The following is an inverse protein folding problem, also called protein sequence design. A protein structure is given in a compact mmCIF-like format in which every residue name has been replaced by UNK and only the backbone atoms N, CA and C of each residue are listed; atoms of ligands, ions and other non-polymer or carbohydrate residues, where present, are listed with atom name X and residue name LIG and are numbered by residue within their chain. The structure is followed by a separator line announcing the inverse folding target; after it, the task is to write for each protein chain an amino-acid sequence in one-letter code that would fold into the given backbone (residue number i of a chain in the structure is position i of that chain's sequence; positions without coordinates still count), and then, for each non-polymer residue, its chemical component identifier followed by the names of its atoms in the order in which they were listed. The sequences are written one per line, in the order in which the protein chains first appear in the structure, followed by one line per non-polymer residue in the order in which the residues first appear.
data_IF_188053257482
#
_entry.id   IF_188053257482
#
_cell.length_a   1.000
_cell.length_b   1.000
_cell.length_c   1.000
_cell.angle_alpha   90.00
_cell.angle_beta   90.00
_cell.angle_gamma   90.00
#
_symmetry.space_group_name_H-M   'P 1'
#
loop_
_entity.id
_entity.type
_entity.pdbx_description
1 polymer ?
#
# COMPACT_ATOMS: atom_id res chain seq x y z
N UNK A 1 -9.69 -3.68 -13.01
CA UNK A 1 -8.07 -2.86 -13.27
C UNK A 1 -8.03 -1.47 -13.77
N UNK A 2 -9.71 -1.13 -14.65
CA UNK A 2 -10.06 -0.43 -14.96
C UNK A 2 -9.92 0.77 -13.85
N UNK A 3 -10.68 0.78 -12.86
CA UNK A 3 -10.85 1.47 -11.11
C UNK A 3 -9.52 2.27 -11.11
N UNK A 4 -8.25 1.04 -10.64
CA UNK A 4 -7.29 1.46 -10.55
C UNK A 4 -6.43 2.55 -11.36
N UNK A 5 -6.64 2.08 -12.66
CA UNK A 5 -6.04 3.20 -13.92
C UNK A 5 -6.58 4.74 -13.33
N UNK A 6 -8.56 4.57 -13.79
CA UNK A 6 -9.15 5.32 -13.38
C UNK A 6 -8.49 6.82 -12.31
N UNK A 7 -8.35 5.99 -11.25
CA UNK A 7 -7.50 6.72 -10.09
C UNK A 7 -6.01 7.39 -9.70
N UNK A 8 -5.37 6.54 -10.54
CA UNK A 8 -4.50 7.12 -10.84
C UNK A 8 -4.23 8.30 -11.51
N UNK A 9 -4.84 8.58 -12.68
CA UNK A 9 -5.12 9.32 -13.65
C UNK A 9 -5.82 10.80 -13.09
N UNK A 10 -6.70 10.09 -11.77
CA UNK A 10 -7.27 11.24 -11.00
C UNK A 10 -6.39 11.84 -9.80
N UNK A 11 -5.73 10.85 -9.73
CA UNK A 11 -4.57 11.52 -9.18
C UNK A 11 -3.46 13.00 -10.03
N UNK A 12 -3.23 12.19 -10.94
CA UNK A 12 -2.23 12.71 -11.79
C UNK A 12 -2.78 14.65 -12.34
N UNK A 13 -4.28 14.41 -12.86
CA UNK A 13 -5.18 15.39 -13.15
C UNK A 13 -5.19 16.75 -11.42
N UNK A 14 -5.49 15.82 -10.75
CA UNK A 14 -5.89 16.39 -9.11
C UNK A 14 -4.50 17.40 -9.11
N UNK A 15 -3.05 16.74 -9.32
CA UNK A 15 -2.06 17.05 -8.69
C UNK A 15 -1.03 17.76 -9.40
N UNK A 16 -1.42 17.61 -10.61
CA UNK A 16 -0.23 18.02 -11.69
C UNK A 16 0.79 17.96 -11.83
N UNK A 17 1.44 16.75 -10.81
CA UNK A 17 2.58 16.24 -11.04
C UNK A 17 2.58 14.69 -11.27
N UNK A 18 4.18 14.63 -11.43
CA UNK A 18 4.25 12.47 -11.78
C UNK A 18 3.77 12.58 -10.40
N UNK A 19 3.38 10.77 -10.92
CA UNK A 19 2.53 9.97 -10.25
C UNK A 19 3.73 8.73 -10.03
N UNK A 20 3.82 8.55 -8.88
CA UNK A 20 4.78 6.91 -8.10
C UNK A 20 3.79 6.79 -8.06
N UNK A 21 3.19 5.18 -8.57
CA UNK A 21 2.20 3.90 -7.98
C UNK A 21 3.16 3.13 -6.86
N UNK A 22 3.01 3.28 -5.61
CA UNK A 22 2.92 2.65 -4.80
C UNK A 22 2.43 0.93 -4.96
N UNK A 23 3.33 -0.23 -5.22
CA UNK A 23 2.59 -1.36 -5.24
C UNK A 23 3.12 -2.65 -4.53
N UNK A 24 3.86 -1.83 -3.87
CA UNK A 24 4.50 -3.24 -2.50
C UNK A 24 3.35 -3.88 -1.76
N UNK A 25 3.79 -5.02 -1.04
CA UNK A 25 2.71 -5.91 -0.46
C UNK A 25 1.69 -6.84 -1.77
N UNK A 26 2.12 -6.91 -2.23
CA UNK A 26 1.87 -7.16 -4.00
C UNK A 26 0.25 -6.61 -4.11
N UNK A 27 1.09 -4.97 -4.77
CA UNK A 27 0.00 -4.32 -4.96
C UNK A 27 -1.51 -4.25 -3.83
N UNK A 28 -0.66 -4.09 -2.82
CA UNK A 28 -1.62 -4.09 -1.36
C UNK A 28 -2.97 -5.52 -1.68
N UNK A 29 -2.48 -6.15 -2.34
CA UNK A 29 -3.16 -7.29 -2.09
C UNK A 29 -3.21 -7.62 -3.63
N UNK A 30 -3.52 -6.48 -4.46
CA UNK A 30 -4.11 -6.77 -5.84
C UNK A 30 -3.64 -7.64 -7.10
N UNK A 31 -2.48 -8.13 -6.76
CA UNK A 31 -1.49 -8.61 -7.72
C UNK A 31 -0.87 -7.48 -8.34
N UNK A 32 0.70 -7.91 -7.72
CA UNK A 32 1.49 -6.87 -8.30
C UNK A 32 2.07 -6.24 -9.97
N UNK A 33 2.21 -7.37 -10.54
CA UNK A 33 2.82 -7.81 -11.57
C UNK A 33 1.15 -7.10 -12.77
N UNK A 34 0.26 -7.56 -12.50
CA UNK A 34 -0.59 -7.36 -13.40
C UNK A 34 -1.35 -5.85 -13.28
N UNK A 35 -1.34 -5.08 -12.20
CA UNK A 35 -1.82 -3.66 -11.67
C UNK A 35 -0.49 -2.79 -12.08
N UNK A 36 0.80 -3.45 -12.06
CA UNK A 36 2.30 -2.84 -12.78
C UNK A 36 1.49 -2.42 -14.57
N UNK A 37 1.79 -4.05 -14.89
CA UNK A 37 1.21 -3.38 -16.64
C UNK A 37 0.15 -2.92 -16.68
N UNK A 38 -1.35 -2.99 -16.02
CA UNK A 38 -2.74 -1.89 -15.98
C UNK A 38 -1.91 -0.23 -16.07
N UNK A 39 -1.29 -0.09 -15.44
CA UNK A 39 -0.66 1.19 -14.77
C UNK A 39 0.54 1.40 -15.75
N UNK A 40 1.16 0.85 -16.61
CA UNK A 40 2.86 1.16 -17.07
C UNK A 40 2.42 2.88 -18.20
N UNK A 41 1.43 2.57 -19.02
CA UNK A 41 0.86 3.77 -19.64
C UNK A 41 0.37 5.30 -18.53
N UNK A 42 0.03 5.05 -17.78
CA UNK A 42 -0.08 5.91 -16.51
C UNK A 42 0.67 6.57 -16.07
N UNK A 43 1.64 6.10 -14.94
CA UNK A 43 2.34 6.42 -13.94
C UNK A 43 3.73 6.79 -14.74
N UNK A 44 4.62 7.49 -14.08
CA UNK A 44 5.41 7.82 -13.82
C UNK A 44 7.06 7.05 -13.56
N UNK A 45 6.33 6.17 -12.28
CA UNK A 45 7.18 4.86 -11.76
C UNK A 45 6.87 4.74 -11.23
N UNK A 46 7.00 3.28 -10.44
CA UNK A 46 6.93 2.20 -9.19
C UNK A 46 7.49 2.29 -7.87
N UNK A 47 6.90 2.41 -7.10
CA UNK A 47 7.91 2.19 -5.35
C UNK A 47 7.23 0.91 -4.74
N UNK A 48 8.25 -0.39 -4.47
CA UNK A 48 8.07 -0.96 -3.46
C UNK A 48 8.78 -1.05 -2.22
N UNK A 49 8.71 -2.09 -1.46
CA UNK A 49 9.04 -1.94 -0.05
C UNK A 49 10.47 -2.43 -0.24
N UNK A 50 10.35 -4.03 -0.90
CA UNK A 50 11.53 -4.77 -0.81
C UNK A 50 12.49 -5.16 -2.06
N UNK A 51 13.29 -5.38 -1.86
CA UNK A 51 14.56 -5.87 -3.46
C UNK A 51 13.66 -6.78 -4.18
N UNK A 52 12.53 -8.19 -3.37
CA UNK A 52 12.07 -8.97 -3.84
C UNK A 52 11.01 -8.51 -4.72
N UNK A 53 10.27 -7.68 -3.98
CA UNK A 53 9.05 -7.08 -4.74
C UNK A 53 9.70 -6.33 -6.19
N UNK A 54 10.46 -5.64 -5.92
CA UNK A 54 11.50 -4.94 -7.36
C UNK A 54 11.42 -5.86 -8.17
N UNK A 55 12.09 -6.90 -7.82
CA UNK A 55 12.74 -7.73 -8.83
C UNK A 55 11.49 -8.56 -9.80
N UNK A 56 10.20 -9.07 -9.09
CA UNK A 56 9.25 -9.29 -9.21
C UNK A 56 8.27 -8.63 -10.41
N UNK A 57 8.68 -7.47 -10.00
CA UNK A 57 7.99 -6.58 -11.41
C UNK A 57 8.45 -5.92 -12.06
N UNK A 58 9.87 -6.30 -12.40
CA UNK A 58 10.64 -5.80 -13.11
C UNK A 58 10.41 -5.87 -14.59
N UNK A 59 9.92 -7.03 -15.26
CA UNK A 59 9.32 -7.30 -16.47
C UNK A 59 8.57 -6.52 -16.91
N UNK A 60 7.18 -6.60 -15.74
CA UNK A 60 5.50 -5.60 -16.50
C UNK A 60 6.17 -4.21 -16.13
N UNK A 61 7.04 -3.50 -15.74
CA UNK A 61 7.40 -2.12 -15.96
C UNK A 61 7.83 -2.06 -16.44
N UNK A 62 8.53 -2.86 -17.75
CA UNK A 62 8.59 -2.28 -19.23
C UNK A 62 9.54 -0.92 -19.13
N UNK A 63 10.82 -1.35 -18.16
CA UNK A 63 11.54 0.01 -17.80
C UNK A 63 11.24 0.96 -17.31
N UNK A 64 10.42 1.00 -16.46
CA UNK A 64 10.28 2.51 -15.82
C UNK A 64 10.67 2.05 -15.06
N UNK A 65 11.24 3.39 -13.59
CA UNK A 65 11.94 3.61 -12.78
C UNK A 65 11.35 2.77 -11.46
N UNK A 66 11.71 1.68 -10.54
CA UNK A 66 11.55 1.59 -9.23
C UNK A 66 12.09 2.31 -8.27
N UNK A 67 11.71 2.98 -7.44
CA UNK A 67 11.96 2.96 -6.00
C UNK A 67 11.88 2.09 -4.66
N UNK A 68 12.90 1.63 -4.11
CA UNK A 68 12.76 0.63 -3.60
C UNK A 68 12.52 1.21 -1.62
N UNK A 69 12.26 1.53 -1.09
CA UNK A 69 11.92 2.15 -0.10
C UNK A 69 12.74 1.69 1.49
N UNK A 70 13.12 0.22 1.53
CA UNK A 70 14.25 -0.58 2.10
C UNK A 70 15.26 -0.47 1.60
N UNK A 71 16.38 0.56 2.71
CA UNK A 71 17.93 0.43 2.29
C UNK A 71 18.40 -1.15 2.04
N UNK A 72 19.92 -1.04 1.11
CA UNK A 72 20.22 -2.44 1.12
C UNK A 72 21.00 -2.91 2.27
N UNK A 73 21.27 -3.89 2.45
CA UNK A 73 21.81 -4.31 4.01
C UNK A 73 23.41 -4.63 3.85
N UNK A 74 23.94 -4.84 2.36
CA UNK A 74 24.83 -5.67 1.95
C UNK A 74 25.26 -5.67 0.77
N UNK A 75 26.63 -5.95 0.23
CA UNK A 75 26.97 -6.08 -1.30
C UNK A 75 26.10 -6.55 -2.20
N UNK A 76 25.33 -7.84 -1.81
CA UNK A 76 24.95 -8.68 -2.93
C UNK A 76 23.05 -7.68 -3.10
N UNK A 77 23.02 -7.10 -2.37
CA UNK A 77 21.68 -6.06 -2.42
C UNK A 77 22.12 -4.66 -3.17
N UNK A 78 23.43 -4.33 -3.35
CA UNK A 78 23.69 -3.01 -3.87
C UNK A 78 23.67 -3.44 -5.14
N UNK A 79 24.73 -4.58 -5.72
CA UNK A 79 24.69 -5.12 -6.42
C UNK A 79 23.28 -5.33 -7.59
N UNK A 80 22.37 -6.13 -7.08
CA UNK A 80 21.13 -6.20 -7.34
C UNK A 80 20.69 -4.76 -8.05
N UNK A 81 20.27 -4.32 -7.11
CA UNK A 81 19.78 -2.85 -7.40
C UNK A 81 20.05 -2.29 -8.65
N UNK A 82 21.61 -1.96 -8.55
CA UNK A 82 22.07 -1.60 -9.70
C UNK A 82 22.56 -2.05 -10.95
N UNK A 83 22.06 -3.79 -10.91
CA UNK A 83 21.95 -4.09 -12.41
C UNK A 83 20.99 -4.17 -12.97
N UNK A 84 19.99 -4.32 -12.02
CA UNK A 84 18.31 -3.83 -12.90
C UNK A 84 18.21 -2.63 -12.66
N UNK A 85 18.59 -1.80 -12.18
CA UNK A 85 18.19 -0.17 -12.53
C UNK A 85 17.40 0.63 -11.69
N UNK A 86 17.34 -0.38 -10.30
CA UNK A 86 16.28 0.33 -9.49
C UNK A 86 17.34 1.51 -8.65
N UNK A 87 16.22 2.18 -8.15
CA UNK A 87 16.56 3.62 -7.33
C UNK A 87 16.64 2.69 -5.92
N UNK A 88 17.87 3.43 -4.86
CA UNK A 88 17.91 2.55 -3.61
C UNK A 88 17.69 4.02 -2.80
N UNK A 89 17.32 3.62 -1.81
CA UNK A 89 17.01 4.34 -0.74
C UNK A 89 18.04 4.86 0.26
N UNK A 90 18.42 5.90 0.81
CA UNK A 90 19.83 6.21 1.48
C UNK A 90 19.35 6.87 2.98
N UNK A 91 19.34 6.37 3.72
CA UNK A 91 18.76 6.86 5.17
C UNK A 91 19.45 7.52 5.92
N UNK A 92 21.05 7.12 5.63
CA UNK A 92 22.05 7.33 6.60
C UNK A 92 23.34 7.01 6.11
N UNK A 93 24.37 7.88 6.71
CA UNK A 93 25.54 7.86 6.25
C UNK A 93 26.28 6.19 5.80
N UNK A 94 26.04 5.44 6.71
CA UNK A 94 26.79 3.83 6.17
C UNK A 94 25.77 3.57 5.33
N UNK A 95 24.42 3.69 4.69
CA UNK A 95 24.62 3.34 3.78
C UNK A 95 24.80 3.78 2.44
N UNK A 96 24.91 5.24 2.66
CA UNK A 96 25.70 6.17 1.46
C UNK A 96 27.14 5.71 1.75
N UNK A 97 27.99 5.06 2.56
CA UNK A 97 29.22 4.52 2.43
C UNK A 97 29.39 3.22 1.68
N UNK A 98 28.42 2.69 1.91
CA UNK A 98 28.01 0.92 1.68
C UNK A 98 28.17 1.25 -0.06
N UNK A 99 27.03 2.21 -0.47
CA UNK A 99 26.70 2.17 -1.91
C UNK A 99 27.77 2.60 -2.56
N UNK A 100 28.38 3.82 -1.54
CA UNK A 100 29.87 4.15 -2.50
C UNK A 100 30.90 3.21 -2.93
N UNK A 101 30.93 2.69 -1.93
CA UNK A 101 32.40 1.39 -1.75
C UNK A 101 31.77 0.43 -2.74
N UNK A 102 30.57 -0.07 -2.70
CA UNK A 102 30.66 -1.42 -3.70
C UNK A 102 30.58 -0.67 -4.89
N UNK A 103 29.58 0.14 -5.70
CA UNK A 103 29.63 0.62 -7.13
C UNK A 103 30.49 1.14 -7.77
N UNK A 104 31.83 1.82 -6.65
CA UNK A 104 33.03 2.06 -6.96
C UNK A 104 34.01 1.04 -7.58
N UNK A 105 34.22 -0.28 -6.50
CA UNK A 105 34.54 -1.53 -6.72
C UNK A 105 34.01 -2.71 -7.78
N UNK A 106 32.57 -2.31 -7.96
CA UNK A 106 32.18 -3.42 -9.16
C UNK A 106 31.93 -2.32 -10.67
N UNK A 107 32.01 -1.15 -10.39
CA UNK A 107 31.82 0.04 -11.45
C UNK A 107 30.46 -0.24 -11.86
N UNK A 108 29.48 -0.11 -10.80
CA UNK A 108 27.84 -0.45 -11.64
C UNK A 108 27.68 0.99 -10.99
N UNK A 109 26.77 1.44 -12.14
CA UNK A 109 25.96 2.64 -11.76
C UNK A 109 24.39 2.55 -11.29
N UNK A 110 24.58 3.30 -9.74
CA UNK A 110 23.30 3.70 -9.35
C UNK A 110 22.12 4.86 -9.01
N UNK A 111 21.17 5.04 -9.30
CA UNK A 111 20.48 6.27 -8.40
C UNK A 111 19.82 6.22 -7.53
N UNK A 112 20.07 6.99 -6.74
CA UNK A 112 19.72 6.68 -5.38
C UNK A 112 18.38 7.81 -5.05
N UNK A 113 17.94 8.00 -4.04
CA UNK A 113 16.82 9.05 -3.23
C UNK A 113 17.02 9.02 -1.80
N UNK A 114 17.24 10.37 -0.95
CA UNK A 114 17.66 10.72 0.14
C UNK A 114 16.68 10.15 0.76
N UNK A 115 16.79 9.84 1.97
CA UNK A 115 15.13 9.65 3.14
C UNK A 115 15.90 10.87 4.02
N UNK A 116 14.53 11.81 4.39
CA UNK A 116 14.49 12.96 5.16
C UNK A 116 13.46 12.43 6.17
N UNK A 117 14.00 12.14 7.86
CA UNK A 117 13.23 12.23 8.92
C UNK A 117 12.61 13.49 8.96
N UNK A 118 11.15 14.04 9.03
CA UNK A 118 10.57 15.18 9.61
C UNK A 118 9.80 14.68 10.66
N UNK A 119 10.27 13.75 11.42
CA UNK A 119 9.20 13.63 12.82
C UNK A 119 8.82 12.25 12.98
N UNK A 120 8.79 11.29 11.59
CA UNK A 120 8.03 9.62 11.70
C UNK A 120 8.81 8.76 12.59
N UNK A 121 10.17 9.13 12.60
CA UNK A 121 11.40 8.51 13.53
C UNK A 121 11.31 7.08 13.12
N UNK A 122 11.11 6.66 11.71
CA UNK A 122 10.93 5.19 11.50
C UNK A 122 12.53 5.04 10.79
N UNK A 123 13.14 5.72 10.06
CA UNK A 123 14.40 5.92 9.51
C UNK A 123 14.41 6.85 8.54
N UNK A 124 15.58 7.65 7.78
CA UNK A 124 15.94 8.76 7.47
C UNK A 124 16.53 10.16 8.09
N UNK A 125 17.46 10.40 7.87
CA UNK A 125 18.43 11.40 8.30
C UNK A 125 17.54 13.05 8.21
N UNK A 126 18.43 13.65 9.30
CA UNK A 126 18.55 15.15 9.74
C UNK A 126 19.31 16.06 8.72
N UNK A 127 19.31 17.29 9.03
CA UNK A 127 19.68 18.21 8.63
C UNK A 127 21.40 17.84 8.54
N UNK A 128 22.05 17.89 9.64
CA UNK A 128 23.10 17.65 10.45
C UNK A 128 24.05 16.24 9.14
N UNK A 129 23.25 15.12 9.36
CA UNK A 129 23.96 13.87 8.54
C UNK A 129 23.93 13.72 7.38
N UNK A 130 22.54 14.58 6.54
CA UNK A 130 22.16 15.08 5.24
C UNK A 130 23.18 15.65 4.84
N UNK A 131 23.87 16.76 5.40
CA UNK A 131 25.39 17.39 4.92
C UNK A 131 26.34 16.10 4.86
N UNK A 132 26.52 15.57 5.47
CA UNK A 132 27.42 14.00 5.50
C UNK A 132 27.60 13.64 4.33
N UNK A 133 25.90 12.82 4.56
CA UNK A 133 25.46 11.77 3.02
C UNK A 133 26.26 12.59 1.98
N UNK A 134 25.56 14.26 1.72
CA UNK A 134 25.66 14.77 0.46
C UNK A 134 27.42 14.98 0.36
N UNK A 135 27.95 14.96 1.02
CA UNK A 135 29.67 14.80 0.92
C UNK A 135 30.25 13.58 0.51
N UNK A 136 29.81 12.85 1.33
CA UNK A 136 30.26 11.07 0.78
C UNK A 136 29.90 10.77 -0.64
N UNK A 137 28.39 11.30 -1.50
CA UNK A 137 28.35 10.81 -2.51
C UNK A 137 28.92 12.03 -3.31
N UNK A 138 29.13 13.06 -3.65
CA UNK A 138 29.70 14.01 -4.32
C UNK A 138 30.40 13.60 -5.16
N UNK A 139 30.73 13.47 -6.19
CA UNK A 139 32.26 13.78 -7.29
C UNK A 139 31.98 11.99 -6.91
N UNK A 140 31.30 11.08 -6.88
CA UNK A 140 31.72 9.81 -7.26
C UNK A 140 30.87 9.55 -8.57
N UNK A 141 31.63 8.87 -9.07
CA UNK A 141 31.02 8.77 -10.86
C UNK A 141 29.96 7.65 -11.09
N UNK A 142 29.93 6.93 -10.00
CA UNK A 142 28.62 5.58 -10.32
C UNK A 142 27.45 6.20 -9.18
N UNK A 143 27.31 7.09 -8.91
CA UNK A 143 26.41 7.11 -7.81
C UNK A 143 25.56 8.22 -8.37
N UNK A 144 24.12 8.18 -8.85
CA UNK A 144 23.42 9.51 -9.10
C UNK A 144 22.02 9.54 -8.19
N UNK A 145 22.26 10.85 -7.53
CA UNK A 145 21.61 11.61 -6.31
C UNK A 145 19.79 12.24 -7.39
N UNK A 146 18.90 11.38 -7.28
CA UNK A 146 18.17 11.91 -8.25
C UNK A 146 16.61 12.24 -7.95
N UNK A 147 16.75 11.92 -6.28
CA UNK A 147 15.53 11.94 -5.74
C UNK A 147 15.77 12.75 -4.05
N UNK A 148 15.30 13.25 -3.16
CA UNK A 148 15.09 13.68 -2.52
C UNK A 148 13.78 13.60 -1.38
N UNK A 149 13.24 12.42 -0.23
CA UNK A 149 12.45 12.48 0.30
C UNK A 149 11.71 12.31 1.67
N UNK A 150 10.75 12.61 2.17
CA UNK A 150 10.06 12.23 3.34
C UNK A 150 8.76 11.69 3.46
N UNK A 151 7.97 11.27 4.02
CA UNK A 151 6.89 10.87 4.52
C UNK A 151 5.74 11.65 5.17
N UNK A 152 4.44 11.81 5.35
CA UNK A 152 4.14 12.77 6.68
C UNK A 152 3.54 11.61 7.34
N UNK A 153 3.64 11.54 8.88
CA UNK A 153 3.24 10.59 9.65
C UNK A 153 1.61 11.14 10.84
N UNK A 154 1.78 12.63 10.66
CA UNK A 154 0.37 13.08 11.22
C UNK A 154 -0.93 13.57 10.65
N UNK A 155 -1.97 13.11 10.59
CA UNK A 155 -2.75 13.54 9.78
C UNK A 155 -3.46 15.04 9.98
N UNK A 156 -2.80 15.99 10.39
CA UNK A 156 -3.60 17.48 10.92
C UNK A 156 -2.82 18.99 9.80
N UNK A 157 -3.76 19.67 9.20
CA UNK A 157 -3.09 20.69 8.74
C UNK A 157 -1.74 20.66 9.04
N UNK A 158 -1.84 21.56 10.45
CA UNK A 158 -0.57 22.15 10.95
C UNK A 158 0.20 21.51 11.03
N UNK A 159 0.32 20.28 11.53
CA UNK A 159 1.52 19.11 11.41
C UNK A 159 2.22 18.87 9.83
N UNK A 160 1.46 18.46 9.01
CA UNK A 160 1.83 18.31 7.77
C UNK A 160 2.66 19.69 7.45
N UNK A 161 1.77 21.03 7.78
CA UNK A 161 2.85 21.92 7.57
C UNK A 161 4.14 22.13 8.06
N UNK A 162 4.65 22.15 9.19
CA UNK A 162 5.52 21.84 9.83
C UNK A 162 6.90 20.75 9.61
N UNK A 163 5.72 19.84 8.65
CA UNK A 163 6.77 18.69 8.37
C UNK A 163 7.48 19.15 7.46
N UNK A 164 6.66 19.46 6.42
CA UNK A 164 7.02 20.41 4.74
C UNK A 164 7.86 21.91 5.57
N UNK A 165 7.49 22.19 6.19
CA UNK A 165 8.53 23.44 6.39
C UNK A 165 10.27 22.85 6.50
N UNK A 166 10.39 21.51 7.11
CA UNK A 166 11.36 21.10 7.86
C UNK A 166 11.71 20.25 7.04
N UNK A 167 11.15 19.55 5.42
CA UNK A 167 11.73 18.77 4.67
C UNK A 167 12.27 19.60 3.63
N UNK A 168 11.49 21.09 3.78
CA UNK A 168 12.10 22.42 2.34
C UNK A 168 13.16 22.77 2.91
N UNK A 169 13.89 22.63 3.97
CA UNK A 169 14.78 22.92 4.46
C UNK A 169 15.89 22.05 4.10
N UNK A 170 15.60 20.96 4.50
CA UNK A 170 16.60 19.67 3.70
C UNK A 170 16.91 19.72 2.60
N UNK A 171 15.66 20.03 1.75
CA UNK A 171 15.73 20.55 0.43
C UNK A 171 16.75 20.76 0.00
N UNK A 172 16.84 22.30 0.47
CA UNK A 172 17.27 23.58 0.29
C UNK A 172 18.58 23.03 0.19
N UNK A 173 19.45 22.27 1.37
CA UNK A 173 20.86 22.14 1.59
C UNK A 173 21.33 20.57 0.51
N UNK A 174 20.69 19.61 0.08
CA UNK A 174 20.76 18.74 -0.46
C UNK A 174 21.06 19.35 -1.77
N UNK A 175 20.04 20.66 -2.87
CA UNK A 175 20.00 21.42 -3.78
C UNK A 175 21.72 22.19 -4.27
N UNK A 176 22.08 21.94 -2.92
CA UNK A 176 23.38 22.93 -2.89
C UNK A 176 24.67 22.11 -3.55
N UNK A 177 23.97 20.67 -3.57
CA UNK A 177 25.06 19.25 -3.90
C UNK A 177 24.87 18.98 -5.19
N UNK A 178 23.28 18.76 -5.19
CA UNK A 178 22.72 18.22 -6.02
C UNK A 178 21.26 18.91 -6.61
N UNK A 179 21.71 19.85 -7.40
CA UNK A 179 21.07 20.97 -8.15
C UNK A 179 19.50 20.30 -8.77
N UNK A 180 19.61 19.00 -9.32
CA UNK A 180 18.70 19.01 -10.25
C UNK A 180 17.81 17.69 -9.71
N UNK A 181 17.98 17.23 -7.97
CA UNK A 181 17.58 16.57 -7.49
C UNK A 181 15.52 17.05 -7.04
N UNK A 182 15.00 15.75 -7.57
CA UNK A 182 13.52 15.75 -7.37
C UNK A 182 13.09 15.24 -5.81
N UNK A 183 12.21 16.08 -5.66
CA UNK A 183 11.82 16.74 -3.97
C UNK A 183 10.22 15.58 -4.09
N UNK A 184 9.77 14.92 -3.27
CA UNK A 184 8.72 14.19 -3.16
C UNK A 184 8.62 14.13 -1.55
N UNK A 185 7.14 14.66 -0.58
CA UNK A 185 7.32 14.61 0.59
C UNK A 185 5.90 13.53 0.97
N UNK A 186 5.16 13.35 -0.30
CA UNK A 186 3.79 12.67 0.38
C UNK A 186 3.47 11.74 -0.45
N UNK A 187 2.55 10.84 0.11
CA UNK A 187 1.62 9.80 -0.73
C UNK A 187 -0.02 10.38 -0.73
N UNK A 188 -0.91 9.49 -0.54
CA UNK A 188 -1.89 9.59 -1.04
C UNK A 188 -2.91 10.74 -0.13
N UNK A 189 -2.42 11.11 1.40
CA UNK A 189 -2.85 12.05 2.35
C UNK A 189 -2.25 13.95 1.79
N UNK A 190 -1.06 13.53 1.64
CA UNK A 190 -0.23 14.99 0.86
C UNK A 190 -1.14 15.31 -0.21
N UNK A 191 -1.77 14.50 -1.34
CA UNK A 191 -2.47 14.93 -2.64
C UNK A 191 -3.81 15.43 -1.96
N UNK A 192 -4.31 14.95 -1.12
CA UNK A 192 -5.65 15.71 -0.40
C UNK A 192 -5.41 16.35 0.55
N UNK A 193 -4.28 17.31 1.04
CA UNK A 193 -4.04 18.41 1.57
C UNK A 193 -3.90 19.29 0.10
N UNK A 194 -2.96 19.15 -0.85
CA UNK A 194 -3.57 20.07 -1.94
C UNK A 194 -1.52 19.90 -2.16
N UNK A 195 -1.66 20.30 -3.65
CA UNK A 195 -0.90 20.45 -4.49
C UNK A 195 0.72 20.68 -3.58
N UNK A 196 0.80 21.78 -2.61
CA UNK A 196 1.91 22.24 -2.27
C UNK A 196 2.86 20.71 -1.40
N UNK A 197 1.68 19.85 -0.94
CA UNK A 197 2.61 19.11 -0.17
C UNK A 197 2.97 17.51 -1.58
N UNK A 198 2.44 17.59 -2.70
CA UNK A 198 2.95 17.03 -3.27
C UNK A 198 4.67 17.09 -3.92
N UNK A 199 4.73 18.31 -3.89
CA UNK A 199 6.36 18.69 -4.35
C UNK A 199 6.38 18.08 -6.00
N UNK A 200 7.75 17.63 -6.63
CA UNK A 200 7.84 17.31 -7.94
C UNK A 200 7.13 16.05 -8.15
N UNK A 201 6.69 14.98 -7.27
CA UNK A 201 6.28 14.02 -7.32
C UNK A 201 5.22 13.60 -6.13
N UNK A 202 3.97 12.68 -6.55
CA UNK A 202 3.30 12.04 -5.31
C UNK A 202 3.76 10.89 -5.51
N UNK A 203 3.79 10.11 -4.46
CA UNK A 203 3.50 8.35 -3.89
C UNK A 203 2.48 8.21 -3.70
N UNK A 204 1.10 7.57 -4.56
CA UNK A 204 0.25 6.96 -4.46
C UNK A 204 0.21 6.16 -3.80
N UNK A 205 -0.25 5.99 -2.73
CA UNK A 205 -0.43 4.16 -2.26
C UNK A 205 -2.08 4.05 -2.02
N UNK A 206 -2.47 3.63 -1.27
CA UNK A 206 -3.83 3.70 -1.30
C UNK A 206 -4.92 3.57 -1.17
N UNK A 207 -4.86 5.27 -1.74
CA UNK A 207 -5.60 5.83 -3.25
C UNK A 207 -5.91 4.66 -4.93
N UNK A 208 -5.08 4.22 -4.50
CA UNK A 208 -4.67 3.93 -5.79
C UNK A 208 -5.80 2.59 -6.26
N UNK A 209 -6.03 2.02 -5.21
CA UNK A 209 -7.00 0.81 -4.48
C UNK A 209 -8.54 1.50 -4.29
N UNK A 210 -8.65 2.61 -4.35
CA UNK A 210 -10.12 3.42 -4.25
C UNK A 210 -10.28 3.39 -2.73
N UNK A 211 -9.45 3.83 -1.73
CA UNK A 211 -9.33 4.20 -0.41
C UNK A 211 -8.24 5.35 -0.03
N UNK A 212 -9.31 5.91 1.11
CA UNK A 212 -8.66 7.85 1.55
C UNK A 212 -7.66 6.75 2.86
N UNK A 213 -6.58 7.25 3.35
CA UNK A 213 -6.01 7.15 4.61
C UNK A 213 -6.61 6.70 5.67
N UNK A 214 -7.01 5.97 6.71
CA UNK A 214 -7.58 5.73 7.68
C UNK A 214 -7.38 7.15 9.14
N UNK A 215 -8.29 7.67 9.55
CA UNK A 215 -8.16 8.76 10.26
C UNK A 215 -7.71 10.04 10.25
N UNK A 216 -7.65 10.05 8.70
CA UNK A 216 -7.46 11.65 8.19
C UNK A 216 -8.30 12.67 8.66
N UNK A 217 -7.64 14.05 8.66
CA UNK A 217 -8.14 15.21 9.31
C UNK A 217 -8.22 16.09 8.31
N UNK A 218 -8.81 17.51 8.34
CA UNK A 218 -8.34 18.66 7.97
C UNK A 218 -8.48 18.81 6.26
N UNK A 219 -8.91 17.80 5.72
CA UNK A 219 -9.21 17.33 4.11
C UNK A 219 -10.08 18.34 3.45
N UNK A 220 -9.56 18.99 2.66
CA UNK A 220 -10.62 20.38 2.01
C UNK A 220 -11.54 18.88 1.61
N UNK A 221 -12.86 19.40 1.21
CA UNK A 221 -14.14 19.09 0.43
C UNK A 221 -13.94 18.92 -0.76
N UNK A 222 -13.12 20.03 -1.40
CA UNK A 222 -12.87 20.18 -3.40
C UNK A 222 -12.09 18.73 -3.54
N UNK A 223 -11.24 18.03 -2.11
CA UNK A 223 -10.40 17.19 -2.91
C UNK A 223 -10.89 15.79 -2.80
N UNK A 224 -11.99 15.75 -1.67
CA UNK A 224 -13.04 14.40 -1.87
C UNK A 224 -14.25 14.70 -3.33
N UNK A 225 -14.21 16.06 -3.85
CA UNK A 225 -14.86 16.20 -5.25
C UNK A 225 -13.79 15.59 -6.19
N UNK A 226 -13.22 15.61 -6.07
CA UNK A 226 -12.01 16.10 -7.64
C UNK A 226 -11.25 14.47 -7.55
N UNK A 227 -11.68 13.64 -6.23
CA UNK A 227 -10.63 12.52 -6.32
C UNK A 227 -11.94 11.21 -5.82
N UNK A 228 -13.13 11.55 -6.61
CA UNK A 228 -14.39 9.94 -6.82
C UNK A 228 -13.75 8.64 -6.87
N UNK A 229 -12.73 8.29 -5.66
CA UNK A 229 -12.13 6.59 -5.89
C UNK A 229 -13.02 5.38 -5.73
N UNK A 230 -12.49 4.89 -7.14
CA UNK A 230 -13.29 3.74 -7.21
C UNK A 230 -12.78 2.58 -6.71
N UNK A 231 -13.21 1.57 -5.79
CA UNK A 231 -12.53 0.32 -5.38
C UNK A 231 -12.07 -0.56 -6.49
N UNK A 232 -10.92 -1.19 -5.79
CA UNK A 232 -10.29 -2.35 -6.88
C UNK A 232 -10.34 -3.36 -7.35
N UNK A 233 -10.83 -3.78 -5.72
CA UNK A 233 -11.11 -5.10 -4.79
C UNK A 233 -12.35 -5.53 -4.81
N UNK A 234 -13.04 -6.20 -4.98
CA UNK A 234 -14.29 -6.98 -4.77
C UNK A 234 -13.80 -8.90 -4.36
N UNK A 235 -14.04 -9.63 -3.33
CA UNK A 235 -13.75 -10.61 -2.48
C UNK A 235 -14.89 -11.59 -2.32
N UNK A 236 -15.12 -12.68 -3.54
CA UNK A 236 -16.20 -13.48 -3.47
C UNK A 236 -15.50 -15.09 -2.43
N UNK A 237 -16.63 -15.34 -2.12
CA UNK A 237 -16.69 -16.91 -1.48
C UNK A 237 -17.57 -17.25 -2.30
N UNK A 238 -17.00 -18.97 -2.30
CA UNK A 238 -18.34 -19.34 -3.63
C UNK A 238 -19.17 -20.41 -1.96
N UNK A 239 -20.72 -20.78 -2.39
CA UNK A 239 -21.19 -21.74 -1.35
C UNK A 239 -21.26 -23.05 -1.69
N UNK A 240 -20.29 -23.43 -0.94
CA UNK A 240 -20.07 -25.20 -0.87
C UNK A 240 -21.01 -26.17 -0.55
N UNK A 241 -21.43 -25.67 0.22
CA UNK A 241 -23.24 -26.40 0.89
C UNK A 241 -24.19 -25.70 1.28
N UNK A 242 -25.51 -26.21 1.70
CA UNK A 242 -26.30 -26.17 2.32
C UNK A 242 -27.02 -26.92 3.68
N UNK A 243 -27.12 -26.62 4.68
CA UNK A 243 -27.74 -27.22 5.54
C UNK A 243 -28.79 -26.50 6.04
N UNK A 244 -29.97 -27.25 6.71
CA UNK A 244 -31.08 -27.14 7.52
C UNK A 244 -30.75 -27.74 8.80
N UNK A 245 -30.40 -26.82 9.86
CA UNK A 245 -30.23 -26.97 11.27
C UNK A 245 -31.18 -26.85 12.51
N UNK A 246 -31.83 -28.16 13.08
CA UNK A 246 -32.76 -28.11 13.75
C UNK A 246 -32.09 -28.16 15.76
N UNK A 247 -30.87 -28.74 15.43
CA UNK A 247 -30.15 -28.94 16.39
C UNK A 247 -28.61 -28.91 16.64
N UNK A 248 -28.15 -28.62 17.63
CA UNK A 248 -26.62 -28.52 18.03
C UNK A 248 -26.34 -27.02 17.77
N UNK A 249 -24.95 -26.52 17.57
CA UNK A 249 -23.91 -25.55 17.22
C UNK A 249 -23.31 -25.53 15.52
N UNK A 250 -23.77 -24.64 15.34
CA UNK A 250 -22.90 -24.03 13.76
C UNK A 250 -21.57 -23.57 14.07
N UNK A 251 -20.91 -24.46 13.67
CA UNK A 251 -19.23 -24.02 13.56
C UNK A 251 -18.95 -24.50 15.49
N UNK A 252 -17.96 -23.81 15.47
CA UNK A 252 -17.11 -23.84 17.12
C UNK A 252 -17.76 -23.09 17.76
N UNK A 253 -17.90 -23.41 19.11
CA UNK A 253 -18.38 -22.74 20.29
C UNK A 253 -20.26 -22.70 20.51
N UNK A 254 -20.36 -22.31 21.08
CA UNK A 254 -21.79 -21.60 21.60
C UNK A 254 -22.30 -20.74 20.53
N UNK A 255 -22.96 -20.70 19.79
CA UNK A 255 -23.45 -19.73 18.33
C UNK A 255 -24.71 -19.28 18.77
N UNK A 256 -25.34 -20.05 19.01
CA UNK A 256 -27.12 -19.58 19.17
C UNK A 256 -27.23 -20.21 20.68
N UNK A 257 -27.67 -19.34 20.96
CA UNK A 257 -28.76 -19.60 22.80
C UNK A 257 -29.93 -20.58 22.23
N UNK A 258 -30.50 -21.02 23.33
CA UNK A 258 -31.52 -22.02 22.86
C UNK A 258 -32.38 -21.99 22.58
N UNK A 259 -32.74 -20.30 22.51
CA UNK A 259 -34.20 -19.94 21.99
C UNK A 259 -33.88 -19.19 20.84
N UNK A 260 -32.99 -19.30 20.04
CA UNK A 260 -32.49 -19.18 18.38
C UNK A 260 -32.69 -20.00 17.79
N UNK A 261 -33.16 -21.21 18.34
CA UNK A 261 -32.95 -22.53 17.11
C UNK A 261 -34.35 -23.32 17.72
N UNK A 262 -35.51 -22.34 17.69
CA UNK A 262 -37.08 -22.72 17.63
C UNK A 262 -37.37 -23.15 16.32
N UNK A 263 -36.34 -23.14 15.21
CA UNK A 263 -37.42 -23.26 14.23
C UNK A 263 -36.37 -24.02 13.16
N UNK A 264 -36.66 -24.60 12.05
CA UNK A 264 -35.38 -25.47 11.43
C UNK A 264 -34.81 -24.21 10.00
N UNK A 265 -33.41 -23.78 10.77
CA UNK A 265 -32.87 -22.84 10.24
C UNK A 265 -31.94 -23.23 8.78
N UNK A 266 -31.97 -22.51 7.65
CA UNK A 266 -31.08 -22.90 6.75
C UNK A 266 -29.61 -22.18 6.43
N UNK A 267 -28.85 -22.73 6.62
CA UNK A 267 -27.34 -22.20 6.73
C UNK A 267 -26.36 -22.70 4.96
N UNK A 268 -25.62 -21.99 4.91
CA UNK A 268 -25.08 -22.07 3.64
C UNK A 268 -23.71 -21.53 4.63
N UNK A 269 -23.21 -22.34 3.48
CA UNK A 269 -21.16 -22.65 3.81
C UNK A 269 -20.83 -22.32 3.01
N UNK A 270 -19.74 -21.71 3.00
CA UNK A 270 -19.05 -20.87 1.99
C UNK A 270 -17.47 -20.76 2.44
N UNK A 271 -17.24 -21.34 1.33
CA UNK A 271 -15.65 -21.48 1.12
C UNK A 271 -14.42 -20.47 1.40
N UNK A 272 -14.39 -19.59 2.20
CA UNK A 272 -13.49 -18.83 3.10
C UNK A 272 -13.65 -18.80 4.48
N UNK A 273 -12.31 -18.36 4.85
CA UNK A 273 -12.16 -18.88 6.45
C UNK A 273 -11.47 -17.73 6.87
N UNK A 274 -10.54 -17.43 8.30
CA UNK A 274 -9.75 -16.96 9.11
C UNK A 274 -8.13 -17.18 8.18
N UNK A 275 -7.92 -18.43 7.64
CA UNK A 275 -7.09 -18.86 7.09
C UNK A 275 -6.77 -18.19 5.28
N UNK A 276 -7.54 -17.85 5.11
CA UNK A 276 -7.87 -16.22 3.57
C UNK A 276 -7.49 -14.92 3.65
N UNK A 277 -7.04 -14.87 5.44
CA UNK A 277 -7.02 -13.54 6.49
C UNK A 277 -8.21 -12.95 6.65
N UNK A 278 -9.36 -13.16 6.50
CA UNK A 278 -10.02 -12.83 7.27
C UNK A 278 -10.21 -12.36 9.07
N UNK A 279 -10.37 -11.62 9.69
CA UNK A 279 -9.87 -11.77 10.85
C UNK A 279 -11.26 -12.29 11.94
N UNK A 280 -10.74 -13.58 12.93
CA UNK A 280 -11.86 -13.54 13.58
C UNK A 280 -12.23 -12.94 14.87
N UNK A 281 -12.98 -12.40 14.68
CA UNK A 281 -12.93 -11.20 15.55
C UNK A 281 -13.82 -12.29 17.20
N UNK A 282 -13.75 -11.69 18.43
CA UNK A 282 -13.90 -12.40 19.46
C UNK A 282 -15.03 -11.64 20.60
N UNK A 283 -15.71 -10.68 19.45
CA UNK A 283 -16.64 -9.33 20.19
C UNK A 283 -17.92 -9.60 19.74
N UNK A 284 -18.93 -10.06 20.77
CA UNK A 284 -20.20 -9.93 20.15
C UNK A 284 -21.01 -9.06 18.87
N UNK A 285 -21.13 -10.03 18.25
CA UNK A 285 -22.49 -10.15 17.18
C UNK A 285 -21.96 -8.88 16.10
N UNK A 286 -20.68 -7.92 15.96
CA UNK A 286 -20.01 -7.55 14.95
C UNK A 286 -19.03 -8.03 14.43
N UNK A 287 -19.56 -8.79 13.52
CA UNK A 287 -18.61 -9.34 12.64
C UNK A 287 -18.96 -8.32 11.20
N UNK A 288 -18.46 -7.76 10.45
CA UNK A 288 -18.37 -6.96 9.27
C UNK A 288 -19.39 -7.31 7.99
N UNK A 289 -20.01 -8.24 8.20
CA UNK A 289 -20.96 -9.14 7.24
C UNK A 289 -22.51 -9.23 7.89
N UNK A 290 -23.33 -7.95 7.77
CA UNK A 290 -24.90 -7.73 8.00
C UNK A 290 -25.48 -9.09 7.73
N UNK A 291 -26.55 -9.70 8.60
CA UNK A 291 -27.26 -10.85 8.22
C UNK A 291 -26.49 -11.97 8.82
N UNK A 292 -25.33 -12.36 9.86
CA UNK A 292 -24.70 -13.14 10.23
C UNK A 292 -24.72 -13.85 11.29
N UNK A 293 -25.17 -15.20 11.21
CA UNK A 293 -24.40 -16.22 11.86
C UNK A 293 -23.14 -16.17 11.72
N UNK A 294 -22.42 -16.12 12.57
CA UNK A 294 -21.16 -15.16 12.62
C UNK A 294 -19.92 -17.00 13.28
N UNK A 295 -19.50 -17.79 12.48
CA UNK A 295 -18.61 -18.82 12.36
C UNK A 295 -17.82 -18.65 11.31
N UNK A 296 -17.08 -17.88 11.59
CA UNK A 296 -16.01 -17.77 10.66
C UNK A 296 -14.62 -18.91 11.43
N UNK A 297 -14.61 -20.30 11.01
CA UNK A 297 -13.82 -21.31 10.85
C UNK A 297 -12.32 -20.86 9.95
N UNK A 298 -11.36 -21.87 10.14
CA UNK A 298 -10.33 -21.83 9.76
C UNK A 298 -10.43 -21.60 7.93
N UNK A 299 -11.24 -22.40 7.25
CA UNK A 299 -11.51 -22.30 5.61
C UNK A 299 -12.53 -22.53 5.71
N UNK A 300 -13.72 -21.90 5.79
CA UNK A 300 -15.01 -21.82 5.94
C UNK A 300 -16.10 -20.74 6.58
N UNK A 301 -16.80 -20.10 6.29
CA UNK A 301 -17.93 -19.21 7.31
C UNK A 301 -18.90 -19.59 6.86
N UNK A 302 -19.85 -19.77 8.07
CA UNK A 302 -21.49 -20.11 7.63
C UNK A 302 -22.10 -19.36 7.90
N UNK A 303 -22.93 -18.75 7.37
CA UNK A 303 -24.10 -18.03 7.23
C UNK A 303 -25.37 -18.09 7.28
N UNK A 304 -26.63 -17.62 8.17
CA UNK A 304 -28.12 -18.21 7.39
C UNK A 304 -28.22 -17.07 6.38
N UNK A 305 -29.07 -18.09 5.66
CA UNK A 305 -29.50 -17.94 4.03
C UNK A 305 -29.52 -18.92 3.45
N UNK A 306 -29.99 -18.86 2.06
CA UNK A 306 -30.30 -19.90 1.15
C UNK A 306 -29.60 -19.20 -0.53
N UNK A 307 -28.67 -19.45 -0.39
CA UNK A 307 -28.05 -19.63 -1.75
C UNK A 307 -27.74 -20.56 -2.22
N UNK A 308 -27.66 -20.74 -3.59
CA UNK A 308 -27.75 -22.21 -4.31
C UNK A 308 -26.31 -22.32 -4.02
N UNK A 309 -25.87 -23.84 -4.20
CA UNK A 309 -24.92 -24.64 -4.22
C UNK A 309 -23.76 -23.75 -5.61
N UNK A 310 -22.52 -23.75 -5.13
CA UNK A 310 -21.57 -22.90 -6.32
C UNK A 310 -21.85 -21.60 -6.76
N UNK A 311 -22.80 -20.80 -6.06
CA UNK A 311 -23.00 -20.03 -5.75
C UNK A 311 -21.98 -18.64 -5.64
N UNK A 312 -21.25 -17.86 -6.35
CA UNK A 312 -20.57 -16.82 -5.76
C UNK A 312 -21.25 -15.45 -5.45
N UNK A 313 -20.59 -15.34 -3.73
CA UNK A 313 -21.36 -14.11 -3.37
C UNK A 313 -20.27 -13.30 -3.28
N UNK A 314 -20.54 -11.98 -3.07
CA UNK A 314 -19.31 -11.16 -2.50
C UNK A 314 -19.37 -10.99 -1.18
N UNK A 315 -17.94 -11.00 -0.47
CA UNK A 315 -17.80 -11.08 0.50
C UNK A 315 -16.60 -10.24 1.94
N UNK A 316 -16.16 -9.37 0.18
CA UNK A 316 -15.98 -7.86 0.60
C UNK A 316 -15.94 -7.11 -0.04
N UNK A 317 -16.43 -6.18 -0.15
CA UNK A 317 -16.92 -5.14 -1.35
C UNK A 317 -16.18 -3.57 -0.57
N UNK A 318 -16.38 -3.24 0.45
CA UNK A 318 -15.69 -2.48 1.51
C UNK A 318 -14.46 -2.79 2.61
N UNK A 319 -13.19 -2.90 1.62
CA UNK A 319 -12.34 -2.79 3.26
C UNK A 319 -11.86 -2.17 4.41
N UNK A 320 -12.67 -0.79 3.92
CA UNK A 320 -12.36 0.35 4.83
C UNK A 320 -13.71 -0.28 6.30
N UNK A 321 -15.07 -0.53 5.43
CA UNK A 321 -16.13 -1.09 6.36
C UNK A 321 -15.33 -2.60 7.67
N UNK A 322 -14.87 -3.49 6.83
CA UNK A 322 -14.18 -4.56 7.30
C UNK A 322 -13.24 -3.85 8.19
N UNK A 323 -12.20 -3.04 8.09
CA UNK A 323 -11.56 -2.36 9.25
C UNK A 323 -11.99 -1.72 10.29
N UNK A 324 -13.11 -0.96 10.24
CA UNK A 324 -13.99 -0.51 10.86
C UNK A 324 -14.40 -1.24 11.95
N UNK A 325 -15.05 -2.34 11.53
CA UNK A 325 -15.43 -3.23 12.47
C UNK A 325 -14.89 -4.13 13.04
N UNK A 326 -13.17 -4.30 12.42
CA UNK A 326 -12.30 -5.42 13.18
C UNK A 326 -11.58 -4.59 13.85
N UNK A 327 -11.33 -3.34 14.29
CA UNK A 327 -10.86 -2.22 14.53
C UNK A 327 -9.26 -2.62 14.42
N UNK A 328 -8.96 -2.52 13.16
CA UNK A 328 -8.10 -2.52 12.35
C UNK A 328 -7.80 -1.27 11.35
N UNK A 329 -7.14 -0.90 10.15
CA UNK A 329 -7.08 -0.16 8.93
C UNK A 329 -7.09 -1.24 7.65
N UNK A 330 -7.53 -0.20 6.64
CA UNK A 330 -7.92 -0.40 5.48
C UNK A 330 -7.20 -1.45 5.08
N UNK A 331 -5.48 -0.89 5.12
CA UNK A 331 -4.47 -1.34 4.92
C UNK A 331 -4.22 -2.76 4.68
N UNK A 332 -4.50 -3.43 6.18
CA UNK A 332 -4.23 -4.57 6.64
C UNK A 332 -4.99 -5.35 5.97
N UNK A 333 -6.14 -4.66 6.23
CA UNK A 333 -7.64 -5.94 5.39
C UNK A 333 -7.14 -6.23 3.84
N UNK A 334 -6.14 -5.56 3.10
CA UNK A 334 -6.59 -5.30 1.83
C UNK A 334 -5.21 -6.56 1.46
N UNK A 335 -4.11 -6.43 2.32
CA UNK A 335 -3.04 -7.06 2.10
C UNK A 335 -3.37 -8.56 3.06
N UNK A 336 -4.58 -8.78 3.47
CA UNK A 336 -4.90 -10.15 4.40
C UNK A 336 -5.54 -11.01 3.32
N UNK A 337 -6.51 -10.39 2.74
CA UNK A 337 -8.06 -11.07 2.30
C UNK A 337 -7.57 -11.86 1.03
N UNK A 338 -6.77 -11.59 0.10
CA UNK A 338 -5.74 -12.44 -0.58
C UNK A 338 -4.93 -13.80 -0.39
N UNK A 339 -4.21 -13.68 0.67
CA UNK A 339 -3.61 -15.53 0.76
C UNK A 339 -3.51 -16.36 0.00
N UNK A 340 -4.98 -16.67 -0.30
CA UNK A 340 -5.26 -18.12 -1.12
C UNK A 340 -5.94 -18.08 -2.09
N UNK A 341 -6.77 -16.86 -2.54
CA UNK A 341 -7.53 -15.97 -3.61
C UNK A 341 -6.82 -16.66 -4.75
N UNK A 342 -7.72 -16.87 -5.50
CA UNK A 342 -7.54 -17.07 -7.02
C UNK A 342 -7.96 -15.33 -7.75
N UNK A 343 -7.24 -14.83 -8.82
CA UNK A 343 -7.57 -13.69 -8.87
C UNK A 343 -7.90 -13.70 -10.08
N UNK A 344 -9.01 -12.54 -10.47
CA UNK A 344 -9.60 -12.69 -11.30
C UNK A 344 -9.67 -11.09 -11.65
N UNK A 345 -9.13 -10.67 -13.46
CA UNK A 345 -9.23 -9.47 -13.76
C UNK A 345 -9.89 -8.84 -14.62
N UNK A 346 -10.41 -8.35 -14.33
CA UNK A 346 -11.59 -7.45 -15.31
C UNK A 346 -11.15 -6.07 -15.80
N UNK A 347 -10.85 -5.64 -17.10
CA UNK A 347 -10.34 -4.67 -18.00
C UNK A 347 -11.41 -3.73 -17.97
N UNK A 348 -12.54 -3.64 -17.96
CA UNK A 348 -14.02 -2.67 -18.07
C UNK A 348 -13.61 -1.27 -17.17
#
# INVERSE_FOLDING_TARGET
MGNIRKNAERFAAWTEKSVCAVVKANAYGHGAEEIVNALEGTVDCFAVALIEEAVAIRTAACGKKILIFTPPMDEEQVVIMAENGFIATVPDLRTAKLLAYVCEKRRLSLNVHLKINTGMNRYGMNVYTLGKVCKCLQGNPYISVTGIYSHLYEYTYERACEQRALFLQNVNVCRKYFPNVKAHLGGTYAALLGKEFCMDMVRVGIGLYGYFPDGIQDVPEKAYKALPLEKGMTVYGQIIANRCVSFGGVGYGKAWEKDEIQSLQRISVYRFGYADGFLRQRHNGANGFENNVNHLCMDVCLRKGAGKHSDWIPILTDASETARITNTITHEVLCAVTRRAEFVYDNE
#
